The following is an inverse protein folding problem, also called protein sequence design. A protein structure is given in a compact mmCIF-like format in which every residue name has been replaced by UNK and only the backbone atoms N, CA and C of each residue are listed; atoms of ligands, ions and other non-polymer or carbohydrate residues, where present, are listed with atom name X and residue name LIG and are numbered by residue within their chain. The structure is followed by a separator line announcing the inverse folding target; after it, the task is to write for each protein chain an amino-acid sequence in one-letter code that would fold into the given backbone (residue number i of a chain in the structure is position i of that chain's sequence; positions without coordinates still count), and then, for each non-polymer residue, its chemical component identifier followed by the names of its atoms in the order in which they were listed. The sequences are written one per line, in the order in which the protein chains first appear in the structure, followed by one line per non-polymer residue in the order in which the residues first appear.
data_IF_077116730728
#
_entry.id   IF_077116730728
#
_cell.length_a   1.000
_cell.length_b   1.000
_cell.length_c   1.000
_cell.angle_alpha   90.00
_cell.angle_beta   90.00
_cell.angle_gamma   90.00
#
_symmetry.space_group_name_H-M   'P 1'
#
loop_
_entity.id
_entity.type
_entity.pdbx_description
1 polymer ?
#
# COMPACT_ATOMS: atom_id res chain seq x y z
N UNK A 1 -4.50 -6.66 3.08
CA UNK A 1 -3.12 -6.60 2.12
C UNK A 1 -3.18 -7.75 1.17
N UNK A 2 -3.38 -8.96 1.76
CA UNK A 2 -2.98 -10.44 0.93
C UNK A 2 -4.04 -10.58 -0.50
N UNK A 3 -5.31 -10.31 -0.17
CA UNK A 3 -5.78 -10.06 -1.68
C UNK A 3 -5.96 -8.88 -2.42
N UNK A 4 -5.74 -7.90 -2.74
CA UNK A 4 -5.19 -7.19 -3.11
C UNK A 4 -3.49 -7.67 -3.88
N UNK A 5 -2.54 -7.74 -3.33
CA UNK A 5 -1.00 -8.44 -3.38
C UNK A 5 -1.70 -9.57 -4.25
N UNK A 6 -2.68 -10.45 -4.31
CA UNK A 6 -3.09 -11.80 -5.17
C UNK A 6 -3.91 -11.11 -6.54
N UNK A 7 -4.14 -10.07 -6.48
CA UNK A 7 -4.50 -9.81 -7.94
C UNK A 7 -3.63 -8.78 -8.74
N UNK A 8 -2.42 -8.31 -7.98
CA UNK A 8 -1.56 -7.63 -8.64
C UNK A 8 -0.69 -8.87 -8.97
N UNK A 9 -0.71 -9.92 -8.39
CA UNK A 9 0.32 -11.51 -9.06
C UNK A 9 -0.62 -11.75 -10.17
N UNK A 10 -2.02 -11.89 -10.26
CA UNK A 10 -2.97 -12.74 -11.44
C UNK A 10 -2.87 -11.91 -12.49
N UNK A 11 -2.46 -9.94 -12.47
CA UNK A 11 -2.06 -9.56 -13.19
C UNK A 11 -0.73 -9.82 -14.25
N UNK A 12 -0.07 -9.95 -13.34
CA UNK A 12 0.83 -10.42 -13.91
C UNK A 12 2.26 -9.14 -13.54
N UNK A 13 1.63 -8.95 -12.42
CA UNK A 13 3.08 -7.87 -11.85
C UNK A 13 4.22 -9.14 -10.35
N UNK A 14 5.47 -8.98 -10.47
CA UNK A 14 6.47 -9.71 -9.88
C UNK A 14 5.98 -8.99 -7.99
N UNK A 15 5.35 -9.29 -7.47
CA UNK A 15 5.01 -8.64 -5.82
C UNK A 15 6.23 -9.12 -4.49
N UNK A 16 6.44 -8.34 -4.48
CA UNK A 16 7.99 -7.86 -3.42
C UNK A 16 7.23 -7.52 -2.38
N UNK A 17 7.43 -8.49 -1.28
CA UNK A 17 6.43 -7.76 0.04
C UNK A 17 7.70 -7.51 1.60
N UNK A 18 8.08 -6.12 1.79
CA UNK A 18 9.00 -5.82 2.62
C UNK A 18 8.51 -5.80 4.21
N UNK A 19 9.26 -5.57 5.11
CA UNK A 19 8.61 -5.56 6.34
C UNK A 19 10.03 -5.66 7.23
N UNK A 20 9.88 -5.22 8.37
CA UNK A 20 10.59 -5.76 9.71
C UNK A 20 10.09 -6.38 10.57
N UNK A 21 9.74 -7.35 10.61
CA UNK A 21 8.88 -8.28 11.88
C UNK A 21 9.64 -8.86 12.59
N UNK A 22 9.60 -8.28 13.88
CA UNK A 22 10.22 -9.19 15.04
C UNK A 22 9.33 -10.22 15.21
N UNK A 23 9.22 -11.43 15.66
CA UNK A 23 9.01 -12.50 15.73
C UNK A 23 7.99 -12.48 17.34
N UNK A 24 6.76 -12.47 17.50
CA UNK A 24 5.93 -12.24 18.39
C UNK A 24 5.61 -10.87 18.60
N UNK A 25 6.15 -9.84 18.29
CA UNK A 25 6.23 -8.19 18.49
C UNK A 25 5.21 -7.62 17.35
N UNK A 26 5.70 -8.20 15.86
CA UNK A 26 5.49 -7.03 15.08
C UNK A 26 3.92 -7.84 13.77
N UNK A 27 3.45 -7.02 13.67
CA UNK A 27 2.20 -6.91 12.94
C UNK A 27 1.87 -7.57 11.93
N UNK A 28 2.09 -8.73 11.36
CA UNK A 28 1.27 -9.63 10.60
C UNK A 28 0.08 -10.23 11.67
N UNK A 29 -1.32 -9.68 11.52
CA UNK A 29 -2.12 -10.29 13.13
C UNK A 29 -2.40 -11.66 12.22
N UNK A 30 -3.10 -11.10 10.85
CA UNK A 30 -4.01 -12.35 10.56
C UNK A 30 -3.36 -13.34 9.70
N UNK A 31 -3.06 -13.01 8.44
CA UNK A 31 -2.50 -13.60 7.16
C UNK A 31 -1.19 -12.93 6.61
N UNK A 32 -0.49 -13.74 6.65
CA UNK A 32 0.57 -12.85 6.15
C UNK A 32 0.87 -12.90 4.17
N UNK A 33 0.28 -11.72 3.81
CA UNK A 33 0.27 -11.12 2.56
C UNK A 33 1.22 -12.19 1.41
N UNK A 34 0.61 -12.63 0.17
CA UNK A 34 1.30 -13.18 -0.90
C UNK A 34 2.04 -11.98 -1.57
N UNK A 35 3.48 -12.86 -1.87
CA UNK A 35 4.46 -12.46 -2.34
C UNK A 35 5.12 -13.28 -3.00
N UNK A 36 5.67 -12.88 -4.26
CA UNK A 36 6.87 -13.64 -4.94
C UNK A 36 8.01 -13.87 -4.24
N UNK A 37 8.35 -12.59 -3.56
CA UNK A 37 9.88 -12.26 -2.31
C UNK A 37 9.53 -11.89 -1.25
N UNK A 38 9.37 -12.54 -0.28
CA UNK A 38 9.70 -11.73 1.25
C UNK A 38 10.58 -11.54 1.74
N UNK A 39 10.56 -9.99 2.00
CA UNK A 39 11.78 -9.64 2.69
C UNK A 39 11.13 -9.08 4.10
N UNK A 40 11.11 -10.03 5.45
CA UNK A 40 10.30 -9.31 6.34
C UNK A 40 11.27 -9.47 7.68
N UNK A 41 12.58 -9.72 7.61
CA UNK A 41 13.35 -10.17 8.68
C UNK A 41 13.91 -8.80 8.26
N UNK A 42 13.87 -7.49 8.11
CA UNK A 42 14.55 -6.61 8.80
C UNK A 42 15.81 -6.48 7.20
N UNK A 43 15.85 -7.16 6.03
CA UNK A 43 16.65 -7.21 5.23
C UNK A 43 17.19 -6.05 4.41
N UNK A 44 16.29 -4.59 4.40
CA UNK A 44 16.87 -4.01 3.84
C UNK A 44 16.84 -2.29 4.75
N UNK A 45 17.98 -2.34 4.40
CA UNK A 45 18.27 -0.73 4.77
C UNK A 45 17.70 0.21 4.59
N UNK A 46 17.00 1.27 4.93
CA UNK A 46 16.24 2.83 4.50
C UNK A 46 16.25 2.96 2.79
N UNK A 47 17.66 3.30 2.74
CA UNK A 47 17.80 3.50 1.40
C UNK A 47 17.59 1.86 0.41
N UNK A 48 17.64 1.34 0.67
CA UNK A 48 17.57 0.09 -0.02
C UNK A 48 16.36 -0.18 -0.48
N UNK A 49 15.39 -0.04 0.72
CA UNK A 49 13.66 0.16 0.84
C UNK A 49 12.93 1.33 0.05
N UNK A 50 13.66 2.34 0.07
CA UNK A 50 13.75 3.19 -0.51
C UNK A 50 13.23 3.72 -2.17
N UNK A 51 15.03 3.00 -2.27
CA UNK A 51 15.15 2.23 -4.05
C UNK A 51 14.13 1.39 -4.36
N UNK A 52 13.82 0.58 -3.78
CA UNK A 52 13.29 -0.68 -4.05
C UNK A 52 11.52 0.18 -4.58
N UNK A 53 10.89 1.15 -3.79
CA UNK A 53 9.81 2.30 -4.09
C UNK A 53 9.49 2.57 -4.93
N UNK A 54 10.93 3.45 -5.51
CA UNK A 54 11.56 4.53 -6.85
C UNK A 54 11.05 3.45 -7.91
N UNK A 55 11.69 1.90 -7.95
CA UNK A 55 11.47 1.21 -9.02
C UNK A 55 10.57 0.42 -9.77
N UNK A 56 9.59 0.54 -8.24
CA UNK A 56 8.30 -0.25 -8.09
C UNK A 56 7.23 0.93 -9.36
N UNK A 57 6.39 -0.47 -10.60
CA UNK A 57 5.44 -0.16 -11.14
C UNK A 57 4.19 0.42 -10.45
N UNK A 58 4.40 -0.13 -9.55
CA UNK A 58 2.71 0.08 -8.29
C UNK A 58 3.42 -0.34 -6.70
N UNK A 59 2.69 0.66 -5.71
CA UNK A 59 3.14 0.72 -4.67
C UNK A 59 1.74 0.42 -3.72
N UNK A 60 1.17 -1.11 -2.95
CA UNK A 60 0.49 -1.36 -1.75
C UNK A 60 1.10 -1.03 -0.74
N UNK A 61 0.33 -0.37 0.01
CA UNK A 61 0.74 0.04 1.06
C UNK A 61 -0.42 0.37 2.16
N UNK A 62 -0.32 1.07 3.53
CA UNK A 62 -0.94 1.72 4.44
C UNK A 62 -0.37 2.78 4.71
N UNK A 63 -0.83 3.42 5.80
CA UNK A 63 -0.14 4.91 6.27
C UNK A 63 0.87 4.78 7.14
N UNK A 64 1.91 4.41 6.66
CA UNK A 64 3.10 4.83 6.62
C UNK A 64 4.51 5.57 5.57
N UNK A 65 5.51 5.27 6.56
CA UNK A 65 6.51 5.77 5.38
C UNK A 65 6.56 5.44 4.02
N UNK A 66 6.13 4.48 3.44
CA UNK A 66 6.23 3.75 2.40
C UNK A 66 5.24 4.54 1.41
N UNK A 67 4.17 5.03 2.20
CA UNK A 67 3.03 5.74 1.42
C UNK A 67 3.79 7.22 0.83
N UNK A 68 4.75 8.05 1.77
CA UNK A 68 4.76 9.22 1.73
C UNK A 68 6.47 8.90 0.39
N UNK A 69 6.71 7.77 0.32
CA UNK A 69 8.09 7.48 -0.77
C UNK A 69 7.27 7.59 -1.82
N UNK A 70 6.42 6.62 -1.85
CA UNK A 70 5.86 6.30 -3.31
C UNK A 70 5.16 7.65 -3.82
N UNK A 71 4.42 8.47 -3.47
CA UNK A 71 3.81 9.54 -3.46
C UNK A 71 5.02 10.55 -3.94
N UNK A 72 6.11 10.85 -3.15
CA UNK A 72 7.42 11.69 -3.51
C UNK A 72 7.63 11.13 -4.65
N UNK A 73 8.11 10.06 -4.96
CA UNK A 73 8.09 9.54 -6.26
C UNK A 73 7.18 9.51 -7.53
N UNK A 74 6.20 9.71 -7.42
CA UNK A 74 4.97 9.72 -8.25
C UNK A 74 4.37 8.30 -8.18
N UNK A 75 5.03 7.37 -7.64
CA UNK A 75 4.27 6.43 -7.77
C UNK A 75 3.04 6.24 -8.07
N UNK A 76 2.17 5.10 -8.72
CA UNK A 76 0.86 4.64 -8.81
C UNK A 76 0.83 3.87 -7.33
N UNK A 77 0.15 4.28 -6.31
CA UNK A 77 -0.33 3.61 -5.12
C UNK A 77 -1.67 3.03 -5.18
N UNK A 78 -1.71 2.38 -4.57
CA UNK A 78 -3.02 2.11 -3.29
C UNK A 78 -2.79 1.98 -2.35
N UNK A 79 -3.35 2.83 -1.76
CA UNK A 79 -3.19 2.89 0.02
C UNK A 79 -4.60 2.47 0.81
N UNK A 80 -4.37 0.95 1.55
CA UNK A 80 -5.26 0.58 2.39
C UNK A 80 -5.23 1.09 3.35
N UNK A 81 -6.36 1.79 3.95
CA UNK A 81 -6.55 2.11 5.56
C UNK A 81 -7.25 1.29 6.26
N UNK A 82 -6.79 1.25 7.72
CA UNK A 82 -7.09 0.55 9.14
C UNK A 82 -8.00 1.62 9.64
N UNK A 83 -7.44 1.53 10.72
CA UNK A 83 -8.28 2.49 11.90
C UNK A 83 -6.92 3.76 12.05
N UNK A 84 -7.35 4.28 13.12
CA UNK A 84 -7.08 5.18 13.67
C UNK A 84 -6.78 6.68 12.56
N UNK A 85 -7.75 6.93 11.93
CA UNK A 85 -8.13 7.67 11.19
C UNK A 85 -8.32 9.08 11.25
N UNK A 86 -7.89 9.27 12.47
CA UNK A 86 -8.05 10.86 13.20
C UNK A 86 -6.41 11.61 12.73
N UNK A 87 -5.65 10.22 12.53
CA UNK A 87 -4.37 10.76 12.29
C UNK A 87 -3.45 10.43 11.23
N UNK A 88 -4.32 9.20 10.84
CA UNK A 88 -3.73 8.66 9.28
C UNK A 88 -4.38 8.75 8.27
N UNK A 89 -5.76 9.51 8.24
CA UNK A 89 -6.39 9.93 7.52
C UNK A 89 -5.34 10.64 6.21
N UNK A 90 -5.74 10.42 4.84
CA UNK A 90 -4.81 10.84 3.87
C UNK A 90 -4.12 12.59 4.04
N UNK A 91 -6.12 12.97 3.79
CA UNK A 91 -5.99 14.70 4.40
C UNK A 91 -5.59 15.42 5.28
N UNK A 92 -5.18 14.13 6.40
CA UNK A 92 -4.24 14.70 7.68
C UNK A 92 -2.84 14.17 7.35
N UNK A 93 -2.36 13.73 6.57
CA UNK A 93 -0.88 13.28 6.22
C UNK A 93 -0.54 13.91 4.48
N UNK A 94 -1.31 14.32 3.79
CA UNK A 94 -0.80 15.25 2.67
C UNK A 94 -1.27 15.99 2.50
N UNK A 95 -0.41 17.40 1.71
CA UNK A 95 -1.17 18.25 1.44
C UNK A 95 -1.40 18.28 -0.19
N UNK A 96 -2.73 18.26 -0.92
CA UNK A 96 -2.86 18.34 -1.81
C UNK A 96 -2.10 19.55 -2.69
N UNK A 97 -2.02 21.07 -2.10
CA UNK A 97 -1.29 22.21 -2.63
C UNK A 97 0.02 22.20 -3.37
N UNK A 98 0.73 20.73 -2.75
CA UNK A 98 2.29 20.55 -3.00
C UNK A 98 2.41 19.51 -3.39
N UNK A 99 1.29 18.48 -3.26
CA UNK A 99 1.56 16.86 -3.60
C UNK A 99 0.49 16.27 -4.27
N UNK A 100 1.11 16.02 -5.57
CA UNK A 100 0.33 15.08 -6.85
C UNK A 100 -0.57 13.83 -6.29
N UNK A 101 -1.48 13.83 -5.89
CA UNK A 101 -2.20 12.39 -5.45
C UNK A 101 -3.34 11.81 -6.32
N UNK A 102 -3.09 12.35 -7.99
CA UNK A 102 -3.72 12.18 -8.92
C UNK A 102 -3.30 10.31 -9.25
N UNK A 103 -2.23 10.31 -8.69
CA UNK A 103 -2.26 8.49 -9.22
C UNK A 103 -1.74 7.75 -8.19
N UNK A 104 -2.59 8.60 -6.76
CA UNK A 104 -3.04 7.61 -5.69
C UNK A 104 -4.49 7.05 -4.92
N UNK A 105 -4.81 5.77 -5.22
CA UNK A 105 -6.05 4.94 -4.45
C UNK A 105 -5.81 4.58 -3.31
N UNK A 106 -6.76 5.79 -2.41
CA UNK A 106 -6.54 5.52 -0.65
C UNK A 106 -8.10 5.09 -0.83
N UNK A 107 -8.19 3.44 -0.30
CA UNK A 107 -9.34 3.05 -0.23
C UNK A 107 -9.64 2.57 1.58
N UNK A 108 -10.85 2.73 1.95
CA UNK A 108 -11.35 3.19 3.82
C UNK A 108 -12.08 1.79 3.91
N UNK A 109 -12.08 1.81 5.39
CA UNK A 109 -13.08 0.80 6.04
C UNK A 109 -14.52 1.28 5.32
N UNK A 110 -15.53 0.14 5.88
CA UNK A 110 -16.98 0.65 5.53
C UNK A 110 -17.44 2.00 6.28
N UNK A 111 -17.19 1.42 7.70
CA UNK A 111 -17.40 2.19 9.17
C UNK A 111 -15.69 2.93 8.95
N UNK A 112 -14.83 3.92 8.50
CA UNK A 112 -13.95 4.34 8.92
C UNK A 112 -13.79 5.11 10.09
N UNK A 113 -12.84 4.70 11.10
CA UNK A 113 -13.08 5.12 12.43
C UNK A 113 -12.21 5.97 12.54
N UNK A 114 -12.32 7.47 12.91
CA UNK A 114 -11.75 8.55 13.45
C UNK A 114 -10.88 8.92 14.70
N UNK A 115 -10.65 7.87 15.49
CA UNK A 115 -10.20 7.90 16.27
C UNK A 115 -8.48 8.03 16.22
N UNK A 116 -7.60 8.63 17.62
CA UNK A 116 -6.64 9.25 17.37
C UNK A 116 -5.46 7.79 18.25
N UNK A 117 -6.73 7.04 18.70
CA UNK A 117 -6.05 6.22 19.86
C UNK A 117 -5.03 4.89 19.13
N UNK A 118 -4.13 4.22 19.15
CA UNK A 118 -3.33 3.43 18.21
C UNK A 118 -4.25 1.84 18.65
N UNK A 119 -4.38 1.92 19.90
CA UNK A 119 -4.61 0.70 20.28
C UNK A 119 -6.61 0.23 20.73
N UNK A 120 -7.13 1.47 19.69
CA UNK A 120 -8.73 0.81 19.56
C UNK A 120 -9.07 0.48 18.60
N UNK A 121 -9.66 -0.45 19.50
CA UNK A 121 -10.93 -2.14 18.24
C UNK A 121 -11.26 -1.65 17.00
N UNK A 122 -10.70 -0.17 16.38
CA UNK A 122 -11.47 -0.15 14.84
C UNK A 122 -11.84 -1.65 14.29
N UNK A 123 -13.19 -1.25 13.27
CA UNK A 123 -13.60 -2.26 12.81
C UNK A 123 -12.78 -1.66 11.38
N UNK A 124 -11.78 -2.42 10.56
CA UNK A 124 -10.83 -2.60 9.37
C UNK A 124 -11.44 -3.27 8.21
N UNK A 125 -12.89 -3.63 7.97
CA UNK A 125 -13.62 -4.73 6.97
C UNK A 125 -13.28 -3.69 6.18
N UNK A 126 -13.54 -3.76 4.61
CA UNK A 126 -13.45 -3.57 3.49
C UNK A 126 -14.40 -4.12 2.66
N UNK A 127 -15.54 -3.75 2.48
CA UNK A 127 -16.91 -4.53 1.81
C UNK A 127 -15.90 -4.09 0.10
N UNK A 128 -15.98 -5.49 -1.05
CA UNK A 128 -16.22 -5.80 -2.18
C UNK A 128 -14.45 -4.89 -2.54
N UNK A 129 -13.28 -5.37 -1.69
CA UNK A 129 -12.47 -4.73 -1.86
C UNK A 129 -11.46 -5.08 -3.28
N UNK A 130 -11.67 -6.09 -3.96
CA UNK A 130 -11.16 -6.54 -5.11
C UNK A 130 -12.04 -5.44 -6.08
N UNK A 131 -12.97 -4.77 -6.46
CA UNK A 131 -13.81 -4.89 -7.25
C UNK A 131 -13.32 -3.00 -7.10
N UNK A 132 -13.13 -2.46 -6.10
CA UNK A 132 -12.59 -0.89 -5.65
C UNK A 132 -11.72 -1.07 -6.32
N UNK A 133 -10.07 -1.86 -6.30
CA UNK A 133 -8.90 -1.56 -6.66
C UNK A 133 -8.73 -2.56 -7.63
N UNK A 134 -9.63 -2.97 -8.71
CA UNK A 134 -9.39 -3.81 -10.01
C UNK A 134 -9.24 -2.79 -11.49
N UNK A 135 -9.78 -1.59 -11.35
CA UNK A 135 -10.16 -0.71 -12.32
C UNK A 135 -8.59 -0.12 -11.98
N UNK A 136 -7.80 0.53 -11.03
CA UNK A 136 -6.97 1.07 -10.98
C UNK A 136 -5.52 -0.05 -11.49
N UNK A 137 -5.58 -1.06 -10.92
CA UNK A 137 -4.14 -2.16 -10.96
C UNK A 137 -4.63 -2.25 -13.15
N UNK A 138 -5.39 -2.55 -13.26
CA UNK A 138 -5.63 -2.60 -14.84
C UNK A 138 -4.96 -1.46 -15.21
N UNK A 139 -5.33 -0.31 -15.07
CA UNK A 139 -5.15 1.19 -15.73
C UNK A 139 -3.42 1.07 -15.50
N UNK A 140 -2.67 0.91 -14.38
CA UNK A 140 -1.21 1.12 -14.11
C UNK A 140 -0.62 -0.43 -15.00
N UNK A 141 -1.29 -1.48 -15.00
CA UNK A 141 -0.77 -2.64 -15.79
C UNK A 141 -0.68 -2.12 -17.45
N UNK A 142 -1.43 -1.30 -18.30
CA UNK A 142 -1.60 -1.31 -19.38
C UNK A 142 -0.54 -0.31 -19.41
N UNK A 143 -0.13 0.66 -18.43
CA UNK A 143 0.28 2.19 -18.73
C UNK A 143 2.01 1.60 -18.57
N UNK A 144 2.24 0.38 -17.74
CA UNK A 144 3.47 -0.13 -17.48
C UNK A 144 3.79 -0.74 -18.94
N UNK A 145 3.16 -1.79 -19.78
CA UNK A 145 3.19 -2.28 -20.74
C UNK A 145 3.83 -1.10 -21.91
N UNK A 146 2.95 0.09 -22.15
CA UNK A 146 3.53 0.52 -23.15
C UNK A 146 4.80 1.72 -23.00
N UNK A 147 5.30 1.65 -21.71
CA UNK A 147 6.78 2.08 -21.66
C UNK A 147 7.94 1.02 -21.99
N UNK A 148 7.21 -0.64 -21.89
CA UNK A 148 7.87 -1.06 -22.00
C UNK A 148 8.48 -2.13 -23.72
N UNK A 149 7.03 -1.16 -24.53
CA UNK A 149 7.41 -1.46 -25.89
C UNK A 149 8.00 0.05 -26.50
N UNK A 150 8.42 1.27 -25.92
CA UNK A 150 8.96 2.31 -26.53
C UNK A 150 10.27 2.32 -26.13
#
# INVERSE_FOLDING_TARGET
MDEVSRLLAIRGFHVISIADNEPGLEWIPDLEPFAHRKLHDGQLSITQMLALVERADIVLTGACVVMHAALAYGKPMICLQGGNGGNNHHSKVTDPRCMDLSRALFVYPDNYCRCQEMKHACDKTISGLSSRVQPFIDNVYQASRKRVGA
#
